data_IF_594808816552
#
_entry.id   IF_594808816552
#
_cell.length_a   1.000
_cell.length_b   1.000
_cell.length_c   1.000
_cell.angle_alpha   90.00
_cell.angle_beta   90.00
_cell.angle_gamma   90.00
#
_symmetry.space_group_name_H-M   'P 1'
#
loop_
_entity.id
_entity.type
_entity.pdbx_description
1 polymer ?
#
# COMPACT_ATOMS: atom_id res chain seq x y z
N UNK A 1 4.33 1.03 7.26
CA UNK A 1 5.59 0.63 7.11
C UNK A 1 6.37 2.80 7.39
N UNK A 2 7.35 2.54 7.64
CA UNK A 2 8.32 3.24 8.27
C UNK A 2 9.28 3.83 6.45
N UNK A 3 8.62 3.20 5.89
CA UNK A 3 8.96 3.53 4.53
C UNK A 3 8.34 5.20 4.23
N UNK A 4 7.31 5.08 4.30
CA UNK A 4 6.37 6.40 4.20
C UNK A 4 6.83 7.50 5.50
N UNK A 5 7.26 7.55 6.40
CA UNK A 5 7.76 8.09 7.48
C UNK A 5 8.74 9.13 7.01
N UNK A 6 8.44 10.57 8.26
CA UNK A 6 9.54 11.46 8.14
C UNK A 6 10.37 11.20 9.15
N UNK A 7 11.52 11.73 8.82
CA UNK A 7 12.44 11.91 9.81
C UNK A 7 12.82 13.02 10.89
N UNK A 8 12.99 12.23 12.21
CA UNK A 8 13.38 12.58 13.41
C UNK A 8 12.10 13.63 13.05
N UNK A 9 10.49 13.18 13.46
CA UNK A 9 9.53 13.54 13.93
C UNK A 9 8.99 13.79 15.61
N UNK A 10 9.47 13.05 16.48
CA UNK A 10 9.48 12.75 17.84
C UNK A 10 9.40 14.21 18.41
N UNK A 11 10.87 15.28 18.07
CA UNK A 11 11.31 15.94 18.43
C UNK A 11 10.49 17.68 18.11
N UNK A 12 9.86 17.73 17.50
CA UNK A 12 9.46 19.12 16.26
C UNK A 12 8.24 18.95 16.98
N UNK A 13 8.60 20.86 17.30
CA UNK A 13 6.68 21.06 17.56
C UNK A 13 6.28 21.37 16.21
N UNK A 14 4.54 21.66 16.62
CA UNK A 14 3.54 21.43 15.35
C UNK A 14 3.86 21.99 14.39
N UNK A 15 4.78 23.67 14.08
CA UNK A 15 4.44 23.64 12.93
C UNK A 15 5.86 23.41 12.23
N UNK A 16 7.29 22.97 12.76
CA UNK A 16 8.23 22.34 12.28
C UNK A 16 7.89 21.11 11.59
N UNK A 17 6.54 20.10 12.13
CA UNK A 17 6.68 19.25 12.09
C UNK A 17 5.40 19.39 10.47
N UNK A 18 4.38 20.10 10.60
CA UNK A 18 3.60 20.85 9.50
C UNK A 18 4.35 21.31 8.07
N UNK A 19 5.41 21.90 8.56
CA UNK A 19 6.25 22.73 7.46
C UNK A 19 7.36 21.41 6.85
N UNK A 20 7.64 20.30 7.73
CA UNK A 20 8.22 19.51 6.91
C UNK A 20 7.30 18.45 6.28
N UNK A 21 6.20 17.80 6.98
CA UNK A 21 4.54 17.18 6.34
C UNK A 21 4.42 17.61 4.99
N UNK A 22 4.54 19.05 4.63
CA UNK A 22 4.23 19.38 2.95
C UNK A 22 5.02 18.64 1.99
N UNK A 23 5.63 17.86 2.65
CA UNK A 23 6.49 16.55 1.30
C UNK A 23 6.54 14.92 1.55
N UNK A 24 5.93 15.05 2.87
CA UNK A 24 5.60 13.76 3.35
C UNK A 24 3.88 12.95 2.85
N UNK A 25 4.13 11.91 1.89
CA UNK A 25 2.94 11.34 1.40
C UNK A 25 1.54 11.11 2.50
N UNK A 26 2.26 10.84 3.50
CA UNK A 26 1.68 10.12 4.79
C UNK A 26 1.86 11.65 6.20
N UNK A 27 2.11 12.51 5.54
CA UNK A 27 3.08 12.90 6.91
C UNK A 27 2.32 13.89 7.34
N UNK A 28 1.84 14.60 6.77
CA UNK A 28 -0.02 15.73 7.39
C UNK A 28 -0.51 15.13 8.17
N UNK A 29 -1.59 14.22 8.46
CA UNK A 29 -2.20 13.61 9.04
C UNK A 29 -1.80 12.84 10.09
N UNK A 30 -0.49 11.87 9.87
CA UNK A 30 -0.07 11.62 10.94
C UNK A 30 0.88 12.66 12.34
N UNK A 31 1.08 13.40 12.00
CA UNK A 31 1.33 14.01 12.62
C UNK A 31 0.39 14.84 13.79
N UNK A 32 -0.92 15.32 12.52
CA UNK A 32 -1.99 16.10 13.43
C UNK A 32 -2.81 15.30 14.04
N UNK A 33 -2.63 14.18 14.20
CA UNK A 33 -3.84 13.16 15.18
C UNK A 33 -2.58 11.76 15.55
N UNK A 34 -3.44 11.97 16.95
CA UNK A 34 -2.96 10.54 17.41
C UNK A 34 -3.17 9.49 16.94
N UNK A 35 -3.88 9.68 15.76
CA UNK A 35 -4.01 8.12 14.94
C UNK A 35 -3.21 7.41 14.49
N UNK A 36 -2.14 7.58 14.60
CA UNK A 36 -0.89 6.88 14.07
C UNK A 36 0.20 6.30 15.13
N UNK A 37 -0.08 6.82 16.12
CA UNK A 37 0.78 6.52 17.64
C UNK A 37 0.85 5.23 17.67
N UNK A 38 -0.29 4.19 17.56
CA UNK A 38 -0.56 2.72 18.12
C UNK A 38 0.58 2.30 16.77
N UNK A 39 0.53 2.80 15.42
CA UNK A 39 1.87 2.41 14.68
C UNK A 39 3.38 2.51 14.74
N UNK A 40 3.43 3.86 15.40
CA UNK A 40 4.70 4.13 15.70
C UNK A 40 5.21 3.53 16.83
N UNK A 41 4.35 3.32 17.67
CA UNK A 41 4.22 3.16 19.44
C UNK A 41 4.86 1.02 19.40
N UNK A 42 3.48 0.48 18.69
CA UNK A 42 3.80 -1.10 18.35
C UNK A 42 4.37 -1.37 17.16
N UNK A 43 5.92 -1.46 16.58
CA UNK A 43 6.58 -1.38 15.20
C UNK A 43 6.44 -2.93 14.91
N UNK A 44 5.80 -4.17 16.34
CA UNK A 44 5.45 -5.58 15.73
C UNK A 44 4.42 -5.96 15.71
N UNK A 45 3.54 -5.53 15.07
CA UNK A 45 2.25 -6.15 15.03
C UNK A 45 1.87 -7.51 15.30
N UNK A 46 1.21 -7.85 15.58
CA UNK A 46 0.86 -9.78 15.47
C UNK A 46 0.05 -9.71 14.09
N UNK A 47 0.20 -10.70 13.36
CA UNK A 47 -0.60 -11.01 12.33
C UNK A 47 -1.16 -11.97 12.14
N UNK A 48 -2.29 -12.11 11.79
CA UNK A 48 -3.32 -13.30 11.91
C UNK A 48 -3.82 -13.75 10.27
N UNK A 49 -3.88 -14.45 9.72
CA UNK A 49 -4.53 -14.78 8.20
C UNK A 49 -5.69 -15.62 8.18
N UNK A 50 -7.04 -14.89 7.79
CA UNK A 50 -8.03 -15.88 7.43
C UNK A 50 -7.96 -16.22 6.11
N UNK A 51 -8.54 -17.33 5.63
CA UNK A 51 -8.98 -17.96 4.23
C UNK A 51 -10.68 -17.39 4.14
N UNK A 52 -10.87 -16.87 2.91
CA UNK A 52 -12.43 -16.29 2.63
C UNK A 52 -12.63 -17.10 1.05
N UNK A 53 -13.92 -17.31 1.15
CA UNK A 53 -14.03 -17.77 -0.19
C UNK A 53 -14.07 -17.08 -1.91
N UNK A 54 -13.42 -15.18 -1.28
CA UNK A 54 -13.05 -14.49 -2.19
C UNK A 54 -11.38 -14.61 -1.93
N UNK A 55 -11.16 -14.46 -1.45
CA UNK A 55 -9.63 -14.53 -0.98
C UNK A 55 -9.01 -14.90 0.51
N UNK A 56 -8.21 -13.87 0.86
CA UNK A 56 -7.76 -13.69 2.49
C UNK A 56 -7.73 -12.31 3.14
N UNK A 57 -8.21 -12.55 4.36
CA UNK A 57 -8.13 -12.00 5.62
C UNK A 57 -7.00 -10.89 6.35
N UNK A 58 -6.11 -10.33 6.29
CA UNK A 58 -4.95 -10.30 6.64
C UNK A 58 -5.42 -8.92 8.20
N UNK A 59 -5.35 -9.51 9.08
CA UNK A 59 -5.12 -8.48 10.48
C UNK A 59 -3.98 -8.35 11.21
N UNK A 60 -4.01 -6.96 11.19
CA UNK A 60 -2.07 -6.79 11.71
C UNK A 60 -3.02 -6.20 13.43
N UNK A 61 -2.96 -7.00 14.06
CA UNK A 61 -2.99 -6.36 15.81
C UNK A 61 -2.11 -4.89 16.25
N UNK A 62 -2.02 -4.40 17.21
CA UNK A 62 -1.10 -3.29 17.84
C UNK A 62 -1.32 -3.16 19.12
N UNK A 63 -1.15 -3.23 20.08
CA UNK A 63 -1.32 -2.65 21.40
C UNK A 63 -1.67 -1.01 21.52
N UNK A 64 -3.08 -0.86 21.84
CA UNK A 64 -3.86 0.56 22.33
C UNK A 64 -3.47 0.76 23.17
N UNK A 65 -4.66 1.17 23.78
CA UNK A 65 -5.10 1.83 25.13
C UNK A 65 -5.38 0.96 25.89
N UNK A 66 -4.68 0.54 27.44
CA UNK A 66 -5.21 -0.30 28.26
C UNK A 66 -5.17 -2.06 27.56
N UNK A 67 -5.97 -2.27 27.82
CA UNK A 67 -6.23 -3.69 26.93
C UNK A 67 -6.75 -4.01 25.79
N UNK A 68 -7.05 -2.35 25.09
CA UNK A 68 -7.40 -2.73 23.59
C UNK A 68 -6.72 -3.08 22.52
N UNK A 69 -7.12 -3.67 21.51
CA UNK A 69 -6.21 -3.69 20.23
C UNK A 69 -6.81 -3.01 19.13
N UNK A 70 -5.58 -2.11 18.39
CA UNK A 70 -5.67 -1.87 17.24
C UNK A 70 -5.50 -2.41 15.84
N UNK A 71 -6.87 -2.85 14.91
CA UNK A 71 -6.22 -3.60 13.81
C UNK A 71 -6.32 -2.62 12.56
N UNK A 72 -5.60 -3.12 12.04
CA UNK A 72 -5.76 -2.76 10.52
C UNK A 72 -5.95 -4.14 9.67
N UNK A 73 -7.13 -4.62 9.00
CA UNK A 73 -7.53 -4.93 8.12
C UNK A 73 -7.52 -5.28 7.00
N UNK A 74 -6.71 -5.63 6.03
CA UNK A 74 -6.45 -5.68 4.30
C UNK A 74 -6.53 -6.84 3.64
N UNK A 75 -7.55 -6.96 2.65
CA UNK A 75 -8.08 -7.50 2.13
C UNK A 75 -7.48 -8.16 0.76
N UNK A 76 -7.02 -9.28 0.77
CA UNK A 76 -6.77 -9.71 -0.74
C UNK A 76 -7.81 -10.53 -1.50
N UNK A 77 -7.92 -9.84 -2.55
CA UNK A 77 -9.06 -10.63 -2.94
C UNK A 77 -8.47 -11.74 -4.19
N UNK A 78 -8.60 -12.86 -4.76
CA UNK A 78 -8.48 -13.27 -5.92
C UNK A 78 -9.01 -12.18 -7.30
N UNK A 79 -8.35 -12.57 -8.36
CA UNK A 79 -7.12 -13.12 -8.37
C UNK A 79 -5.58 -12.30 -7.83
N UNK A 80 -6.00 -10.90 -8.09
CA UNK A 80 -5.04 -10.25 -7.89
C UNK A 80 -5.25 -8.31 -7.42
N UNK A 81 -6.77 -7.97 -6.60
CA UNK A 81 -6.80 -7.43 -5.74
C UNK A 81 -6.28 -7.06 -4.39
N UNK A 82 -5.93 -6.29 -4.10
CA UNK A 82 -5.46 -6.17 -2.69
C UNK A 82 -6.03 -4.75 -2.13
N UNK A 83 -7.17 -4.78 -1.15
CA UNK A 83 -7.64 -3.70 -0.55
C UNK A 83 -6.97 -3.15 0.79
N UNK A 84 -6.50 -2.04 1.00
CA UNK A 84 -5.90 -1.49 1.69
C UNK A 84 -7.20 -0.63 3.21
N UNK A 85 -6.48 -0.79 4.57
CA UNK A 85 -7.34 -0.23 5.02
C UNK A 85 -7.22 0.95 5.69
N UNK A 86 -8.71 1.69 6.01
CA UNK A 86 -8.91 2.91 6.42
C UNK A 86 -8.04 2.76 7.70
N UNK A 87 -7.94 3.98 7.99
CA UNK A 87 -7.04 4.17 9.19
C UNK A 87 -8.29 3.62 10.37
N UNK A 88 -9.68 4.58 10.32
CA UNK A 88 -10.63 5.04 11.45
C UNK A 88 -11.90 4.19 10.08
N UNK A 89 -12.94 4.65 11.24
CA UNK A 89 -14.46 4.31 10.54
C UNK A 89 -14.79 5.68 10.06
N UNK A 90 -15.47 5.38 8.61
CA UNK A 90 -15.53 7.05 8.20
C UNK A 90 -14.81 7.51 6.76
N UNK A 91 -13.13 7.00 7.33
CA UNK A 91 -12.59 7.37 6.08
C UNK A 91 -12.82 6.28 4.73
N UNK A 92 -11.94 7.25 4.05
CA UNK A 92 -12.01 6.60 2.32
C UNK A 92 -10.95 5.40 2.64
N UNK A 93 -11.88 4.61 1.90
CA UNK A 93 -10.82 2.96 1.36
C UNK A 93 -10.09 3.23 0.42
N UNK A 94 -9.02 2.24 0.14
CA UNK A 94 -8.30 2.38 -0.87
C UNK A 94 -7.87 1.17 -1.80
N UNK A 95 -7.86 1.02 -2.83
CA UNK A 95 -7.66 -0.59 -3.44
C UNK A 95 -6.78 -0.20 -4.74
N UNK A 96 -6.04 -1.75 -4.80
CA UNK A 96 -5.18 -1.83 -6.45
C UNK A 96 -5.72 -3.11 -6.77
N UNK A 97 -5.63 -3.38 -7.89
CA UNK A 97 -5.93 -4.01 -8.62
C UNK A 97 -4.47 -4.24 -9.86
N UNK A 98 -3.88 -5.18 -9.85
CA UNK A 98 -2.60 -6.15 -10.35
C UNK A 98 -2.69 -6.22 -11.44
N UNK A 99 -3.09 -5.86 -13.02
CA UNK A 99 -3.62 -6.39 -14.18
C UNK A 99 -1.96 -6.99 -14.83
N UNK A 100 -1.58 -8.14 -14.79
CA UNK A 100 -0.66 -8.85 -15.55
C UNK A 100 -0.73 -8.23 -17.25
N UNK A 101 0.33 -7.75 -18.19
CA UNK A 101 0.79 -7.18 -19.20
C UNK A 101 1.69 -8.29 -19.92
N UNK A 102 2.63 -8.56 -19.38
CA UNK A 102 4.01 -9.72 -19.96
C UNK A 102 4.54 -9.85 -18.33
N UNK A 103 5.33 -10.70 -18.94
CA UNK A 103 5.97 -11.25 -17.74
C UNK A 103 7.04 -10.36 -16.76
N UNK A 104 6.91 -9.11 -17.12
CA UNK A 104 8.04 -8.27 -16.52
C UNK A 104 7.10 -6.62 -16.19
N UNK A 105 5.70 -6.76 -16.54
CA UNK A 105 5.39 -5.40 -16.72
C UNK A 105 3.51 -6.29 -16.26
N UNK A 106 3.08 -4.99 -15.23
CA UNK A 106 1.73 -5.20 -15.25
C UNK A 106 1.28 -3.83 -15.27
N UNK A 107 -0.34 -3.74 -15.73
CA UNK A 107 -1.23 -2.06 -15.29
C UNK A 107 -1.46 -2.18 -13.61
N UNK A 108 -1.58 -1.52 -12.88
CA UNK A 108 -1.91 -0.91 -11.44
C UNK A 108 -3.07 -0.07 -11.45
N UNK A 109 -4.40 -0.64 -11.38
CA UNK A 109 -5.64 0.48 -11.19
C UNK A 109 -5.44 0.72 -9.91
N UNK A 110 -5.61 1.65 -9.14
CA UNK A 110 -5.85 2.39 -8.37
C UNK A 110 -7.27 2.78 -7.85
N UNK A 111 -7.91 2.48 -6.44
CA UNK A 111 -9.20 3.57 -6.72
C UNK A 111 -8.94 3.88 -5.09
N UNK A 112 -10.35 4.80 -4.63
CA UNK A 112 -10.43 5.20 -3.42
C UNK A 112 -11.71 5.58 -3.58
N UNK A 113 -12.63 4.79 -2.52
CA UNK A 113 -14.11 5.05 -2.19
C UNK A 113 -14.17 5.44 -0.64
N UNK A 114 -15.69 5.75 -0.37
CA UNK A 114 -15.72 6.25 0.42
C UNK A 114 -17.86 5.23 0.59
N UNK A 115 -17.85 3.93 1.79
CA UNK A 115 -18.71 3.97 1.95
C UNK A 115 -20.42 4.55 1.60
N UNK A 116 -19.82 5.20 2.28
CA UNK A 116 -21.00 6.13 3.04
C UNK A 116 -21.58 7.46 2.61
N UNK A 117 -21.09 7.72 1.43
CA UNK A 117 -21.31 9.13 0.71
C UNK A 117 -19.96 9.07 -0.07
N UNK A 118 -20.21 10.40 -1.01
CA UNK A 118 -19.62 10.91 -1.97
C UNK A 118 -18.42 10.80 -1.70
N UNK A 119 -16.99 11.14 -2.61
CA UNK A 119 -15.89 11.55 -2.22
C UNK A 119 -16.47 13.39 -2.24
N UNK A 120 -15.61 14.28 -2.01
CA UNK A 120 -15.76 15.64 -1.26
C UNK A 120 -14.61 16.27 -2.64
N UNK A 121 -14.23 17.56 -3.10
CA UNK A 121 -13.79 17.74 -4.41
C UNK A 121 -12.49 17.65 -3.83
N UNK A 122 -12.13 18.10 -2.21
CA UNK A 122 -10.98 18.08 -2.08
C UNK A 122 -10.28 16.59 -2.13
N UNK A 123 -10.85 15.62 -1.91
CA UNK A 123 -10.09 14.65 -1.56
C UNK A 123 -10.41 13.69 -3.26
N UNK A 124 -10.85 14.13 -4.20
CA UNK A 124 -10.81 14.05 -5.84
C UNK A 124 -9.26 14.91 -6.28
N UNK A 125 -9.29 15.96 -5.35
CA UNK A 125 -8.08 16.91 -6.18
C UNK A 125 -6.92 16.17 -5.42
N UNK A 126 -6.76 16.04 -3.94
CA UNK A 126 -5.62 15.05 -3.60
C UNK A 126 -5.69 13.58 -3.92
N UNK A 127 -6.58 12.89 -4.21
CA UNK A 127 -6.03 11.99 -5.62
C UNK A 127 -5.49 12.04 -6.46
N UNK A 128 -5.87 13.17 -7.67
CA UNK A 128 -4.84 13.48 -8.81
C UNK A 128 -3.28 13.97 -8.28
N UNK A 129 -3.25 14.49 -7.02
CA UNK A 129 -2.18 15.12 -7.11
C UNK A 129 -0.86 14.36 -7.06
N UNK A 130 -0.79 12.73 -6.95
CA UNK A 130 0.28 11.92 -7.00
C UNK A 130 0.60 12.22 -5.59
N UNK A 131 -0.01 12.35 -4.30
CA UNK A 131 0.73 12.42 -3.24
C UNK A 131 0.44 11.38 -2.27
N UNK A 132 -0.37 10.28 -2.74
CA UNK A 132 -1.62 9.80 -1.88
C UNK A 132 -0.62 8.44 -2.48
N UNK A 133 -1.67 7.09 -2.37
CA UNK A 133 -1.71 5.98 -2.65
C UNK A 133 -2.20 5.99 -4.34
N UNK A 134 -2.62 7.11 -5.37
CA UNK A 134 -2.34 7.00 -6.42
C UNK A 134 -0.77 7.82 -7.26
N UNK A 135 -0.78 7.43 -8.17
CA UNK A 135 0.95 7.90 -8.59
C UNK A 135 0.12 8.92 -9.55
N UNK A 136 0.87 9.97 -9.73
CA UNK A 136 0.92 11.00 -11.23
C UNK A 136 1.20 10.76 -11.92
N UNK A 137 0.41 10.82 -12.93
CA UNK A 137 0.58 10.20 -14.67
C UNK A 137 0.53 10.75 -15.58
N UNK A 138 1.23 10.41 -16.83
CA UNK A 138 0.99 11.05 -18.21
C UNK A 138 -0.02 11.50 -18.87
N UNK A 139 -0.24 11.59 -19.92
CA UNK A 139 -1.19 11.22 -21.13
C UNK A 139 -1.64 10.16 -21.30
N UNK A 140 -0.08 9.08 -20.87
CA UNK A 140 -0.30 7.45 -21.58
C UNK A 140 -0.32 6.60 -20.28
N UNK A 141 -0.50 7.54 -19.09
CA UNK A 141 -1.09 6.69 -17.79
C UNK A 141 0.69 6.29 -17.41
N UNK A 142 1.32 6.61 -18.05
CA UNK A 142 3.33 6.45 -17.30
C UNK A 142 2.92 7.11 -15.75
N UNK A 143 4.02 6.69 -14.75
CA UNK A 143 4.19 7.52 -13.76
C UNK A 143 5.10 8.26 -14.16
N UNK A 144 5.07 9.72 -13.40
CA UNK A 144 6.03 10.52 -14.00
C UNK A 144 7.12 10.79 -12.99
N UNK A 145 7.10 9.84 -11.81
CA UNK A 145 8.28 9.56 -11.54
C UNK A 145 8.51 8.19 -11.43
N UNK A 146 9.72 7.55 -11.86
CA UNK A 146 9.94 6.31 -12.22
C UNK A 146 10.95 5.81 -12.43
N UNK A 147 11.53 4.56 -12.62
CA UNK A 147 12.63 4.10 -12.83
C UNK A 147 13.96 4.36 -13.57
N UNK A 148 13.12 5.20 -14.74
CA UNK A 148 13.98 5.79 -15.84
C UNK A 148 14.61 7.40 -15.41
N UNK A 149 14.01 7.89 -14.21
CA UNK A 149 14.26 9.51 -13.74
C UNK A 149 14.91 9.04 -12.29
N UNK A 150 15.10 8.01 -12.01
CA UNK A 150 15.49 7.36 -10.70
C UNK A 150 14.41 8.10 -9.16
N UNK A 151 12.93 8.10 -9.70
CA UNK A 151 12.02 8.17 -9.03
C UNK A 151 12.09 10.14 -8.72
N UNK A 152 12.77 11.06 -9.70
CA UNK A 152 12.87 12.19 -8.77
C UNK A 152 13.09 12.56 -7.50
N UNK A 153 13.96 11.59 -7.16
CA UNK A 153 14.84 11.39 -5.93
C UNK A 153 15.65 12.93 -4.97
N UNK A 154 14.55 13.56 -4.21
CA UNK A 154 15.45 14.24 -3.46
C UNK A 154 16.16 14.40 -2.71
N UNK A 155 17.80 14.07 -3.22
CA UNK A 155 18.73 13.73 -1.82
C UNK A 155 18.73 14.96 -0.68
N UNK A 156 18.28 15.82 -0.47
CA UNK A 156 18.51 16.77 0.66
C UNK A 156 17.51 16.16 1.21
N UNK A 157 16.35 15.92 1.01
CA UNK A 157 14.97 15.74 1.40
C UNK A 157 15.21 13.89 2.45
N UNK A 158 16.10 13.33 1.63
CA UNK A 158 16.08 12.17 2.22
C UNK A 158 17.27 12.06 3.46
N UNK A 159 17.97 13.26 3.15
CA UNK A 159 19.16 13.12 3.98
C UNK A 159 18.00 13.69 5.30
N UNK A 160 17.34 14.64 5.53
CA UNK A 160 17.14 15.42 6.05
C UNK A 160 15.40 15.28 6.85
N UNK A 161 14.91 14.71 6.15
CA UNK A 161 13.30 15.00 6.22
C UNK A 161 12.77 13.53 6.42
N UNK A 162 13.14 12.67 4.89
CA UNK A 162 12.00 11.36 5.10
C UNK A 162 12.74 10.53 4.53
N UNK A 163 12.59 9.05 4.98
CA UNK A 163 13.68 8.19 4.33
C UNK A 163 14.09 7.63 2.88
N UNK A 164 13.07 7.86 1.97
CA UNK A 164 13.66 8.04 0.68
C UNK A 164 13.11 9.14 -0.33
N UNK A 165 13.12 10.62 0.12
CA UNK A 165 13.67 11.67 -0.94
C UNK A 165 12.24 11.44 -2.11
N UNK A 166 11.36 10.76 -2.21
CA UNK A 166 10.82 10.42 -3.37
C UNK A 166 8.79 10.93 -2.45
N UNK A 167 8.63 11.92 -3.31
CA UNK A 167 6.95 12.03 -3.14
C UNK A 167 6.25 10.93 -3.72
N UNK A 168 5.25 10.92 -2.64
CA UNK A 168 4.00 9.75 -3.01
C UNK A 168 4.53 8.66 -2.73
N UNK A 169 3.47 7.79 -2.05
CA UNK A 169 2.84 6.39 -1.34
C UNK A 169 3.39 5.34 -2.67
N UNK A 170 2.58 5.63 -3.21
CA UNK A 170 3.04 4.41 -4.71
C UNK A 170 4.45 4.50 -5.22
N UNK A 171 5.19 5.69 -5.67
CA UNK A 171 6.00 5.79 -5.93
C UNK A 171 7.51 5.29 -5.50
N UNK A 172 6.82 5.51 -4.11
CA UNK A 172 7.97 4.45 -2.79
C UNK A 172 7.90 3.47 -3.22
N UNK A 173 6.40 2.82 -3.22
CA UNK A 173 6.12 1.51 -3.09
C UNK A 173 7.38 0.77 -4.50
N UNK A 174 6.77 1.60 -5.76
CA UNK A 174 7.27 1.24 -7.12
C UNK A 174 8.59 1.62 -7.16
N UNK A 175 9.16 2.39 -6.33
CA UNK A 175 11.09 2.33 -6.62
C UNK A 175 11.36 0.95 -5.98
N UNK A 176 11.09 0.63 -4.79
CA UNK A 176 11.39 -0.38 -3.87
C UNK A 176 10.97 -2.14 -4.56
N UNK A 177 9.94 -1.79 -5.77
CA UNK A 177 9.32 -3.33 -5.96
C UNK A 177 10.34 -3.52 -7.32
N UNK A 178 10.27 -1.94 -8.52
CA UNK A 178 11.62 -2.39 -9.27
C UNK A 178 12.84 -2.53 -8.90
N UNK A 179 13.35 -1.81 -7.69
CA UNK A 179 14.82 -2.00 -7.42
C UNK A 179 14.98 -3.92 -7.47
N UNK A 180 14.13 -4.72 -7.40
CA UNK A 180 14.13 -5.86 -7.26
C UNK A 180 14.58 -6.75 -8.91
N UNK A 181 14.31 -5.87 -9.80
CA UNK A 181 13.99 -6.25 -11.31
C UNK A 181 12.93 -6.92 -11.70
N UNK A 182 13.45 -7.32 -12.68
CA UNK A 182 12.27 -7.21 -13.72
C UNK A 182 11.49 -8.72 -12.96
N UNK A 183 12.23 -9.32 -12.11
CA UNK A 183 11.20 -10.65 -12.18
C UNK A 183 12.27 -10.54 -10.40
N UNK A 184 11.27 -10.77 -9.42
CA UNK A 184 12.57 -10.74 -8.04
C UNK A 184 12.38 -12.30 -8.28
N UNK A 185 14.17 -11.89 -7.79
CA UNK A 185 14.48 -13.73 -7.78
C UNK A 185 14.62 -14.38 -6.25
N UNK A 186 13.40 -15.18 -6.08
CA UNK A 186 12.69 -15.18 -4.82
C UNK A 186 13.57 -16.41 -4.42
N UNK A 187 14.63 -16.87 -4.52
CA UNK A 187 15.70 -17.61 -4.21
C UNK A 187 16.41 -16.69 -3.11
N UNK A 188 16.50 -15.64 -2.92
CA UNK A 188 17.04 -14.10 -2.26
C UNK A 188 16.26 -14.20 -1.10
N UNK A 189 15.11 -14.36 -0.68
CA UNK A 189 14.17 -13.74 -0.52
C UNK A 189 14.21 -14.85 1.33
N UNK A 190 14.08 -13.50 2.10
CA UNK A 190 14.40 -14.15 3.78
C UNK A 190 13.08 -13.53 4.58
N UNK A 191 12.19 -14.51 4.01
CA UNK A 191 10.53 -14.21 4.81
C UNK A 191 10.46 -14.47 6.12
N UNK A 192 10.37 -13.35 7.17
CA UNK A 192 10.03 -14.20 8.55
C UNK A 192 8.59 -13.91 9.00
N UNK A 193 8.44 -14.31 10.15
CA UNK A 193 6.63 -14.10 10.72
C UNK A 193 6.02 -13.28 10.62
N UNK A 194 6.26 -12.24 10.33
CA UNK A 194 5.26 -10.84 9.64
C UNK A 194 5.06 -11.15 8.62
N UNK A 195 5.69 -12.17 7.48
CA UNK A 195 5.57 -12.03 6.07
C UNK A 195 4.47 -13.46 5.88
N UNK A 196 3.45 -14.09 6.92
CA UNK A 196 2.80 -14.90 6.74
C UNK A 196 1.56 -14.58 5.70
N UNK A 197 1.29 -13.67 5.41
CA UNK A 197 0.18 -13.00 4.79
C UNK A 197 0.95 -13.07 2.83
N UNK A 198 2.11 -12.59 2.78
CA UNK A 198 2.78 -13.05 1.97
C UNK A 198 2.42 -14.67 1.27
N UNK A 199 3.42 -15.29 2.32
CA UNK A 199 3.36 -16.90 2.72
C UNK A 199 2.19 -17.34 1.77
N UNK A 200 0.74 -17.13 2.60
CA UNK A 200 -0.31 -17.46 2.41
C UNK A 200 -0.91 -17.27 0.89
N UNK A 201 -0.48 -15.80 0.75
CA UNK A 201 -1.41 -15.38 -0.89
C UNK A 201 -0.31 -16.26 -2.06
N UNK A 202 0.96 -16.79 -1.67
CA UNK A 202 1.38 -17.31 -3.04
C UNK A 202 1.46 -18.98 -3.12
N UNK A 203 0.73 -19.64 -1.79
CA UNK A 203 0.42 -20.89 -1.84
C UNK A 203 -0.81 -21.14 -3.08
N UNK A 204 -0.90 -22.02 -3.80
CA UNK A 204 -1.45 -22.83 -5.00
C UNK A 204 -3.00 -22.48 -4.29
N UNK A 205 -3.98 -21.51 -4.24
CA UNK A 205 -5.48 -21.58 -3.43
C UNK A 205 -6.27 -22.27 -4.34
N UNK A 206 -6.71 -23.52 -3.62
CA UNK A 206 -8.10 -23.61 -4.31
C UNK A 206 -9.22 -23.17 -4.29
N UNK A 207 -9.37 -21.63 -4.76
CA UNK A 207 -10.53 -20.93 -4.72
C UNK A 207 -11.60 -21.38 -5.66
N UNK A 208 -12.82 -21.58 -4.89
CA UNK A 208 -14.23 -21.58 -5.27
C UNK A 208 -13.80 -22.77 -6.61
N UNK A 209 -13.68 -23.93 -6.02
CA UNK A 209 -14.25 -25.16 -6.98
C UNK A 209 -15.36 -25.80 -6.30
N UNK A 210 -16.55 -24.84 -6.00
CA UNK A 210 -17.84 -25.60 -5.77
C UNK A 210 -18.49 -26.08 -7.51
N UNK A 211 -17.55 -27.14 -7.92
CA UNK A 211 -18.28 -27.41 -9.23
C UNK A 211 -18.42 -28.85 -9.47
N UNK A 212 -18.67 -29.44 -9.94
CA UNK A 212 -17.57 -30.77 -10.46
C UNK A 212 -17.14 -31.13 -11.69
N UNK A 213 -16.51 -30.08 -11.91
CA UNK A 213 -15.79 -29.88 -13.45
C UNK A 213 -14.35 -29.11 -13.13
N UNK A 214 -13.69 -29.43 -12.21
CA UNK A 214 -12.24 -28.41 -11.38
C UNK A 214 -11.23 -28.30 -12.67
N UNK A 215 -11.25 -27.55 -14.14
CA UNK A 215 -10.52 -26.74 -14.79
C UNK A 215 -10.81 -25.44 -14.89
N UNK A 216 -9.96 -24.65 -14.38
CA UNK A 216 -9.31 -23.29 -14.69
C UNK A 216 -9.20 -23.25 -15.92
N UNK A 217 -9.99 -22.72 -16.88
CA UNK A 217 -9.36 -22.22 -18.14
C UNK A 217 -8.68 -21.26 -17.58
N UNK A 218 -7.26 -20.52 -18.41
CA UNK A 218 -7.25 -19.67 -17.75
C UNK A 218 -7.85 -18.45 -18.61
N UNK A 219 -7.82 -17.46 -17.40
CA UNK A 219 -8.17 -16.23 -18.00
C UNK A 219 -7.40 -15.15 -19.05
N UNK A 220 -7.00 -16.05 -19.54
CA UNK A 220 -6.34 -15.11 -20.64
C UNK A 220 -6.33 -15.99 -22.17
N UNK A 221 -7.19 -16.50 -22.17
CA UNK A 221 -7.97 -16.87 -23.15
C UNK A 221 -9.15 -16.29 -23.75
N UNK A 222 -9.16 -15.00 -24.45
CA UNK A 222 -9.43 -14.39 -25.08
C UNK A 222 -9.79 -14.84 -26.35
N UNK A 223 -10.75 -15.70 -26.99
CA UNK A 223 -11.25 -16.07 -27.77
C UNK A 223 -11.03 -14.76 -29.04
N UNK A 224 -10.91 -14.98 -30.02
CA UNK A 224 -11.16 -13.73 -31.03
C UNK A 224 -12.14 -12.85 -31.10
#
# INVERSE_FOLDING_TARGET
SSLHMILGTEELDEKAAVERLKHAAIGAQAVRNDRFRWVRDDPSPKFSVEEIPSGLVLGAARAADGEDLYWRITHFLTPNHGLAPSAFPGENYHGQTFVPVSDTSCWIYTYTWNPDRPLTEQEIAMAKSGHTVHAAVDEHYVPIRNIRNDYLIDRHDQKYNSFTGIHGVSEQDAAIQDSQGPIADRTREHLGPTDVGVVRTRRPQRWGHAGPSGRLKNALECDP
#
